data_IF_650024554626
#
_entry.id   IF_650024554626
#
_cell.length_a   1.000
_cell.length_b   1.000
_cell.length_c   1.000
_cell.angle_alpha   90.00
_cell.angle_beta   90.00
_cell.angle_gamma   90.00
#
_symmetry.space_group_name_H-M   'P 1'
#
loop_
_entity.id
_entity.type
_entity.pdbx_description
1 polymer ?
#
# COMPACT_ATOMS: atom_id res chain seq x y z
N UNK A 1 14.82 13.66 -9.12
CA UNK A 1 14.28 12.61 -8.90
C UNK A 1 13.17 12.93 -10.04
N UNK A 2 12.38 13.59 -10.54
CA UNK A 2 11.59 14.00 -11.39
C UNK A 2 12.05 13.52 -12.97
N UNK A 3 13.35 13.96 -13.48
CA UNK A 3 13.57 14.08 -14.60
C UNK A 3 14.19 12.45 -15.02
N UNK A 4 13.96 11.54 -13.86
CA UNK A 4 14.65 10.33 -14.59
C UNK A 4 12.91 9.70 -14.74
N UNK A 5 12.32 9.95 -14.32
CA UNK A 5 10.90 9.26 -14.67
C UNK A 5 9.92 9.83 -15.69
N UNK A 6 10.37 10.91 -16.13
CA UNK A 6 9.72 11.24 -17.41
C UNK A 6 10.50 10.95 -18.46
N UNK A 7 12.12 10.31 -18.63
CA UNK A 7 12.98 9.83 -19.68
C UNK A 7 12.07 8.70 -19.74
N UNK A 8 12.14 7.88 -18.77
CA UNK A 8 11.33 6.50 -18.92
C UNK A 8 9.86 6.33 -19.82
N UNK A 9 8.75 7.37 -19.47
CA UNK A 9 7.92 7.12 -20.35
C UNK A 9 8.39 7.34 -21.23
N UNK A 10 9.29 8.64 -21.71
CA UNK A 10 9.15 8.67 -23.25
C UNK A 10 10.03 7.70 -23.66
N UNK A 11 10.68 6.77 -23.13
CA UNK A 11 11.44 5.30 -23.83
C UNK A 11 10.47 4.42 -23.78
N UNK A 12 9.50 4.14 -23.49
CA UNK A 12 8.57 3.44 -23.15
C UNK A 12 7.46 3.40 -24.55
N UNK A 13 7.25 4.68 -24.26
CA UNK A 13 6.28 4.92 -25.35
C UNK A 13 6.87 5.25 -26.72
N UNK A 14 8.14 5.11 -26.73
CA UNK A 14 9.00 4.73 -28.32
C UNK A 14 9.04 3.29 -28.72
N UNK A 15 9.40 2.60 -27.35
CA UNK A 15 9.47 0.92 -27.69
C UNK A 15 8.04 0.83 -28.40
N UNK A 16 6.82 0.80 -27.49
CA UNK A 16 5.44 0.65 -28.07
C UNK A 16 4.92 0.99 -29.56
N UNK A 17 5.55 2.24 -29.94
CA UNK A 17 5.11 2.52 -30.65
C UNK A 17 5.96 2.02 -32.09
N UNK A 18 7.03 1.49 -31.79
CA UNK A 18 7.87 0.85 -32.65
C UNK A 18 6.68 -0.83 -32.79
N UNK A 19 6.75 -1.43 -31.40
CA UNK A 19 5.82 -2.78 -31.65
C UNK A 19 4.40 -2.72 -32.11
N UNK A 20 3.75 -1.90 -32.32
CA UNK A 20 2.54 -1.48 -33.04
C UNK A 20 2.45 -1.46 -34.47
N UNK A 21 4.17 -0.75 -34.81
CA UNK A 21 3.95 -0.56 -36.32
C UNK A 21 4.79 -1.97 -37.26
N UNK A 22 4.90 -3.32 -36.24
CA UNK A 22 5.50 -3.71 -36.75
C UNK A 22 4.25 -5.09 -37.23
N UNK A 23 3.30 -5.21 -36.77
CA UNK A 23 2.07 -5.91 -36.31
C UNK A 23 0.84 -5.88 -37.75
N UNK A 24 1.50 -5.00 -38.88
CA UNK A 24 0.51 -5.09 -39.59
C UNK A 24 0.30 -5.54 -40.58
N UNK A 25 1.10 -6.72 -40.91
CA UNK A 25 0.93 -8.36 -41.74
C UNK A 25 1.06 -9.93 -41.09
N UNK A 26 -0.02 -9.94 -40.43
CA UNK A 26 -0.34 -11.44 -40.58
C UNK A 26 -2.03 -11.56 -40.71
N UNK A 27 -2.16 -11.78 -41.53
CA UNK A 27 -3.81 -12.03 -42.08
C UNK A 27 -4.27 -13.83 -40.84
N UNK A 28 -5.20 -13.18 -40.57
CA UNK A 28 -5.57 -14.17 -39.45
C UNK A 28 -6.64 -14.66 -39.08
N UNK A 29 -7.33 -16.41 -39.70
CA UNK A 29 -7.41 -17.47 -39.56
C UNK A 29 -9.15 -17.22 -38.76
N UNK A 30 -10.11 -16.75 -38.79
CA UNK A 30 -11.56 -16.70 -38.31
C UNK A 30 -12.33 -18.38 -37.51
N UNK A 31 -11.61 -18.27 -36.74
CA UNK A 31 -12.36 -19.15 -36.03
C UNK A 31 -13.82 -18.82 -35.15
N UNK A 32 -14.98 -18.97 -35.69
CA UNK A 32 -16.05 -18.59 -34.89
C UNK A 32 -15.84 -19.74 -33.93
N UNK A 33 -16.40 -19.63 -32.38
CA UNK A 33 -16.98 -20.17 -31.51
C UNK A 33 -18.18 -19.63 -30.99
N UNK A 34 -19.24 -20.39 -30.67
CA UNK A 34 -20.62 -20.55 -30.42
C UNK A 34 -20.61 -19.60 -29.07
N UNK A 35 -21.60 -18.86 -28.97
CA UNK A 35 -22.88 -18.71 -28.14
C UNK A 35 -22.80 -18.71 -26.68
N UNK A 36 -21.75 -17.76 -25.88
CA UNK A 36 -21.91 -17.28 -24.73
C UNK A 36 -22.26 -16.20 -24.63
N UNK A 37 -23.53 -15.90 -23.76
CA UNK A 37 -24.18 -14.38 -23.78
C UNK A 37 -22.83 -13.62 -23.17
N UNK A 38 -22.91 -12.54 -24.11
CA UNK A 38 -21.43 -11.34 -23.89
C UNK A 38 -22.16 -10.46 -22.71
N UNK A 39 -21.76 -11.27 -21.58
CA UNK A 39 -21.98 -10.35 -19.79
C UNK A 39 -21.59 -9.02 -20.44
N UNK A 40 -22.43 -8.07 -20.69
CA UNK A 40 -21.95 -6.34 -20.53
C UNK A 40 -20.91 -6.02 -19.73
N UNK A 41 -19.37 -5.93 -20.32
CA UNK A 41 -18.27 -5.09 -18.96
C UNK A 41 -19.13 -4.20 -18.48
N UNK A 42 -18.83 -4.00 -17.46
CA UNK A 42 -18.92 -2.62 -17.07
C UNK A 42 -17.95 -1.89 -16.50
N UNK A 43 -17.91 -0.28 -16.42
CA UNK A 43 -16.78 0.61 -15.88
C UNK A 43 -17.25 1.11 -14.95
N UNK A 44 -16.01 0.76 -13.73
CA UNK A 44 -16.28 1.25 -12.62
C UNK A 44 -15.22 2.18 -12.62
N UNK A 45 -15.16 3.58 -11.66
CA UNK A 45 -14.48 4.55 -11.18
C UNK A 45 -14.21 4.69 -10.01
N UNK A 46 -13.20 5.01 -9.13
CA UNK A 46 -12.45 4.99 -8.29
C UNK A 46 -11.80 6.26 -7.56
N UNK A 47 -12.31 7.01 -7.03
CA UNK A 47 -11.89 8.08 -6.31
C UNK A 47 -11.41 8.12 -5.06
N UNK A 48 -10.00 8.96 -4.52
CA UNK A 48 -9.90 8.79 -3.20
C UNK A 48 -9.28 10.38 -2.92
N UNK A 49 -9.60 10.58 -1.54
CA UNK A 49 -8.60 11.63 -1.07
C UNK A 49 -8.17 11.22 0.46
N UNK A 50 -6.90 11.44 1.11
CA UNK A 50 -6.52 11.32 2.07
C UNK A 50 -7.09 12.20 3.51
N UNK A 51 -8.06 13.26 3.20
CA UNK A 51 -8.38 14.18 4.70
C UNK A 51 -9.74 14.60 3.69
N UNK A 52 -10.60 15.13 4.94
CA UNK A 52 -11.94 16.03 4.96
C UNK A 52 -12.05 16.69 3.89
N UNK A 53 -10.90 17.83 4.34
CA UNK A 53 -10.37 19.26 3.19
C UNK A 53 -10.16 18.74 1.97
N UNK A 54 -9.67 17.53 1.87
CA UNK A 54 -8.91 17.70 0.00
C UNK A 54 -10.56 17.19 -0.98
N UNK A 55 -10.88 18.33 -1.76
CA UNK A 55 -11.30 17.73 -2.60
C UNK A 55 -11.37 17.00 -3.91
N UNK A 56 -12.62 16.45 -3.83
CA UNK A 56 -12.60 14.90 -4.67
C UNK A 56 -12.80 15.59 -6.45
N UNK A 57 -13.36 16.27 -6.44
CA UNK A 57 -14.14 17.18 -7.56
C UNK A 57 -13.19 16.97 -9.47
N UNK A 58 -11.98 16.92 -8.26
CA UNK A 58 -11.20 17.36 -9.92
C UNK A 58 -11.12 15.60 -10.43
N UNK A 59 -11.11 14.60 -9.37
CA UNK A 59 -10.96 13.41 -9.68
C UNK A 59 -12.63 13.11 -10.29
N UNK A 60 -13.78 13.53 -10.03
CA UNK A 60 -15.21 13.29 -10.51
C UNK A 60 -15.16 13.72 -11.65
N UNK A 61 -15.05 14.90 -12.15
CA UNK A 61 -14.60 15.29 -12.86
C UNK A 61 -14.01 15.30 -14.20
N UNK A 62 -12.76 14.83 -13.68
CA UNK A 62 -12.32 13.85 -15.26
C UNK A 62 -13.01 12.42 -15.55
N UNK A 63 -13.70 11.50 -14.59
CA UNK A 63 -14.19 11.18 -14.64
C UNK A 63 -15.64 10.85 -14.95
N UNK A 64 -16.17 12.19 -15.15
CA UNK A 64 -17.66 12.75 -15.69
C UNK A 64 -17.24 12.90 -17.24
N UNK A 65 -16.01 13.52 -17.77
CA UNK A 65 -15.56 13.88 -18.94
C UNK A 65 -15.34 12.41 -19.50
N UNK A 66 -15.08 11.37 -19.10
CA UNK A 66 -14.67 9.93 -19.73
C UNK A 66 -16.46 9.60 -19.73
N UNK A 67 -17.47 10.01 -19.81
CA UNK A 67 -19.00 9.73 -19.24
C UNK A 67 -19.43 8.74 -17.90
N UNK A 68 -18.70 8.70 -17.32
CA UNK A 68 -18.84 7.89 -15.95
C UNK A 68 -20.64 8.68 -15.50
N UNK A 69 -21.18 7.81 -15.14
CA UNK A 69 -22.40 7.94 -14.47
C UNK A 69 -21.94 7.78 -12.93
N UNK A 70 -22.84 8.70 -11.81
CA UNK A 70 -22.72 9.04 -10.66
C UNK A 70 -22.53 7.88 -9.80
N UNK A 71 -23.53 6.77 -10.43
CA UNK A 71 -23.53 5.42 -9.18
C UNK A 71 -22.08 4.57 -10.23
N UNK A 72 -21.51 4.92 -11.13
CA UNK A 72 -20.61 3.63 -10.86
C UNK A 72 -19.26 4.55 -10.58
N UNK A 73 -19.00 5.88 -9.77
CA UNK A 73 -17.89 6.49 -9.53
C UNK A 73 -18.60 6.32 -7.91
N UNK A 74 -17.22 5.23 -7.28
CA UNK A 74 -16.95 5.12 -6.11
C UNK A 74 -15.75 5.84 -5.19
N UNK A 75 -16.15 6.59 -4.16
CA UNK A 75 -15.28 7.34 -3.14
C UNK A 75 -15.17 7.03 -2.07
N UNK A 76 -14.04 7.02 -1.60
CA UNK A 76 -13.28 7.12 -0.28
C UNK A 76 -12.32 8.42 0.08
N UNK A 77 -12.92 8.47 1.74
CA UNK A 77 -12.06 9.75 2.23
C UNK A 77 -11.25 9.54 3.37
N UNK A 78 -10.06 8.48 2.92
CA UNK A 78 -10.00 8.05 4.24
C UNK A 78 -8.12 7.72 3.20
N UNK A 79 -7.41 7.80 4.80
CA UNK A 79 -6.05 7.65 4.14
C UNK A 79 -5.31 6.64 3.04
N UNK A 80 -4.08 7.08 2.68
CA UNK A 80 -4.13 5.83 1.04
C UNK A 80 -3.06 4.81 1.69
N UNK A 81 -2.39 5.01 3.21
CA UNK A 81 -1.84 4.06 3.74
C UNK A 81 -2.46 2.64 4.18
N UNK A 82 -3.57 2.34 4.09
CA UNK A 82 -4.56 1.26 4.49
C UNK A 82 -5.84 0.75 3.03
N UNK A 83 -6.14 -0.44 3.19
CA UNK A 83 -6.73 -1.06 2.33
C UNK A 83 -8.21 -1.22 2.47
N UNK A 84 -7.96 -1.44 3.78
CA UNK A 84 -9.33 -1.41 4.99
C UNK A 84 -10.47 -0.31 4.10
N UNK A 85 -11.06 0.38 3.00
CA UNK A 85 -11.68 1.14 3.09
C UNK A 85 -13.26 0.20 3.12
N UNK A 86 -14.02 0.92 3.28
CA UNK A 86 -15.61 0.92 2.69
C UNK A 86 -15.68 0.76 1.18
N UNK A 87 -15.30 1.89 0.52
CA UNK A 87 -16.06 1.96 -0.20
C UNK A 87 -15.00 0.88 -1.68
N UNK A 88 -13.74 1.00 -1.13
CA UNK A 88 -12.79 0.10 -1.95
C UNK A 88 -13.10 -1.21 -1.92
N UNK A 89 -13.48 -1.83 -0.42
CA UNK A 89 -13.63 -2.77 -0.17
C UNK A 89 -15.45 -3.64 -0.91
N UNK A 90 -16.52 -2.72 -0.44
CA UNK A 90 -17.71 -2.81 -2.27
C UNK A 90 -16.86 -3.00 -3.08
N UNK A 91 -16.62 -2.15 -3.85
CA UNK A 91 -16.05 -2.30 -4.98
C UNK A 91 -15.35 -3.68 -5.29
N UNK A 92 -14.10 -4.07 -4.96
CA UNK A 92 -12.88 -5.02 -5.13
C UNK A 92 -13.86 -6.44 -4.53
N UNK A 93 -14.78 -6.57 -3.56
CA UNK A 93 -15.31 -7.90 -3.39
C UNK A 93 -16.67 -8.14 -3.99
N UNK A 94 -17.63 -6.98 -3.76
CA UNK A 94 -19.29 -6.62 -4.52
C UNK A 94 -19.54 -6.30 -5.68
N UNK A 95 -18.98 -5.51 -6.13
CA UNK A 95 -19.67 -4.72 -7.41
C UNK A 95 -18.35 -5.42 -8.59
N UNK A 96 -17.25 -5.60 -8.93
CA UNK A 96 -16.06 -5.82 -10.06
C UNK A 96 -16.39 -7.61 -10.10
N UNK A 97 -16.41 -7.71 -11.69
CA UNK A 97 -16.57 -9.24 -12.19
C UNK A 97 -15.27 -9.29 -13.42
N UNK A 98 -15.25 -10.70 -13.55
CA UNK A 98 -14.42 -11.06 -14.82
C UNK A 98 -15.00 -10.12 -15.77
N UNK A 99 -14.30 -9.19 -16.35
CA UNK A 99 -14.33 -8.74 -17.83
C UNK A 99 -14.97 -7.25 -17.65
N UNK A 100 -14.94 -6.44 -16.63
CA UNK A 100 -14.82 -5.12 -16.24
C UNK A 100 -14.46 -4.64 -16.04
N UNK A 101 -13.95 -2.78 -16.12
CA UNK A 101 -12.93 -2.05 -16.16
C UNK A 101 -13.20 -1.12 -14.91
N UNK A 102 -11.82 -0.99 -14.28
CA UNK A 102 -11.66 -0.23 -13.20
C UNK A 102 -10.82 0.89 -13.68
N UNK A 103 -11.61 2.24 -13.41
CA UNK A 103 -10.69 3.01 -13.75
C UNK A 103 -9.72 4.28 -12.51
N UNK A 104 -9.18 4.54 -12.54
CA UNK A 104 -8.35 5.06 -11.36
C UNK A 104 -7.63 6.59 -11.85
N UNK A 105 -7.61 7.70 -11.52
CA UNK A 105 -6.83 9.03 -11.64
C UNK A 105 -5.32 8.61 -11.48
N UNK A 106 -4.91 7.98 -10.43
CA UNK A 106 -3.64 7.67 -10.67
C UNK A 106 -3.65 5.98 -10.05
N UNK A 107 -2.28 5.52 -9.64
CA UNK A 107 -1.74 3.96 -8.79
C UNK A 107 -1.91 4.51 -7.47
N UNK A 108 -1.67 5.72 -6.89
CA UNK A 108 -1.68 6.16 -5.76
C UNK A 108 -3.31 6.41 -4.85
N UNK A 109 -3.73 6.52 -5.67
CA UNK A 109 -5.25 6.19 -5.69
C UNK A 109 -5.44 4.96 -5.03
N UNK A 110 -5.56 4.25 -5.55
CA UNK A 110 -5.13 2.39 -4.88
C UNK A 110 -4.67 2.23 -3.97
N UNK A 111 -3.23 2.48 -3.48
CA UNK A 111 -2.17 3.08 -2.42
C UNK A 111 -1.09 3.42 -2.41
N UNK A 112 -0.76 3.84 -1.40
CA UNK A 112 1.00 4.93 -1.27
C UNK A 112 1.64 3.76 -1.38
N UNK A 113 1.60 3.11 -0.66
CA UNK A 113 2.89 1.67 -0.91
C UNK A 113 2.98 0.44 -1.90
N UNK A 114 3.77 0.59 -2.41
CA UNK A 114 4.22 -0.02 -3.61
C UNK A 114 3.66 -1.32 -3.87
N UNK A 115 4.52 -1.91 -3.07
CA UNK A 115 3.96 -3.49 -2.38
C UNK A 115 2.32 -3.75 -2.83
N UNK A 116 1.49 -2.83 -2.18
CA UNK A 116 0.23 -2.95 -1.91
C UNK A 116 -0.38 -2.34 -3.48
N UNK A 117 0.19 -1.72 -3.86
CA UNK A 117 -0.38 -1.32 -5.59
C UNK A 117 0.15 -2.48 -6.81
N UNK A 118 1.19 -2.85 -6.74
CA UNK A 118 1.37 -4.58 -7.13
C UNK A 118 0.43 -5.50 -7.11
N UNK A 119 0.11 -5.94 -5.66
CA UNK A 119 -0.82 -6.89 -5.24
C UNK A 119 -2.25 -6.62 -6.01
N UNK A 120 -2.66 -5.51 -5.15
CA UNK A 120 -3.94 -5.08 -6.27
C UNK A 120 -4.22 -5.44 -7.93
N UNK A 121 -2.89 -4.89 -8.29
CA UNK A 121 -3.08 -4.90 -9.72
C UNK A 121 -2.44 -6.09 -10.44
N UNK A 122 -1.95 -7.44 -9.99
CA UNK A 122 -1.92 -8.78 -9.91
C UNK A 122 -3.06 -9.62 -9.41
N UNK A 123 -4.16 -8.85 -8.64
CA UNK A 123 -5.49 -9.57 -7.91
C UNK A 123 -6.57 -9.38 -9.29
N UNK A 124 -6.04 -7.88 -9.58
CA UNK A 124 -7.41 -7.43 -10.66
C UNK A 124 -6.77 -8.11 -12.04
N UNK A 125 -6.16 -8.30 -12.21
CA UNK A 125 -5.43 -9.05 -13.56
C UNK A 125 -5.97 -10.68 -13.23
N UNK A 126 -5.49 -11.44 -11.96
CA UNK A 126 -5.87 -13.26 -12.27
C UNK A 126 -7.17 -12.68 -12.31
N UNK A 127 -8.40 -12.01 -11.57
CA UNK A 127 -9.34 -12.00 -11.55
C UNK A 127 -10.19 -11.18 -13.10
N UNK A 128 -9.43 -11.34 -14.12
CA UNK A 128 -9.95 -10.68 -15.05
C UNK A 128 -10.28 -9.40 -15.18
N UNK A 129 -9.94 -8.36 -14.23
CA UNK A 129 -10.79 -7.11 -13.90
C UNK A 129 -9.39 -6.28 -14.94
N UNK A 130 -10.09 -5.29 -16.05
CA UNK A 130 -8.85 -4.30 -16.68
C UNK A 130 -8.66 -3.57 -15.47
N UNK A 131 -7.80 -2.78 -15.00
CA UNK A 131 -7.47 -1.90 -15.11
C UNK A 131 -6.67 -0.54 -15.95
N UNK A 132 -7.35 0.64 -15.54
CA UNK A 132 -7.26 1.68 -16.74
C UNK A 132 -6.55 2.92 -15.94
N UNK A 133 -5.25 3.76 -16.01
CA UNK A 133 -5.08 4.86 -15.18
C UNK A 133 -5.00 5.97 -16.01
N UNK A 134 -5.53 7.08 -15.43
CA UNK A 134 -5.56 8.20 -16.17
C UNK A 134 -4.27 8.97 -16.53
N UNK A 135 -3.18 9.21 -15.77
CA UNK A 135 -2.15 9.25 -15.43
C UNK A 135 -1.27 8.67 -15.66
N UNK A 136 -1.60 7.09 -16.88
CA UNK A 136 -0.86 6.41 -17.73
C UNK A 136 -1.42 6.01 -18.85
N UNK A 137 -1.69 7.01 -20.03
CA UNK A 137 -2.16 7.00 -21.04
C UNK A 137 -1.93 5.63 -21.79
N UNK A 138 -0.85 4.42 -21.74
CA UNK A 138 -0.82 3.43 -22.40
C UNK A 138 -1.69 2.36 -21.69
N UNK A 139 -2.39 3.18 -20.19
CA UNK A 139 -3.74 2.18 -20.05
C UNK A 139 -4.41 2.16 -20.33
N UNK A 140 -5.27 3.46 -21.29
CA UNK A 140 -6.20 3.94 -21.89
C UNK A 140 -6.42 3.66 -22.90
N UNK A 141 -5.43 2.88 -23.54
CA UNK A 141 -5.78 2.93 -25.19
C UNK A 141 -6.83 1.89 -25.46
N UNK A 142 -7.63 1.65 -26.42
CA UNK A 142 -8.65 0.96 -27.26
C UNK A 142 -7.48 0.40 -28.07
N UNK A 143 -7.68 -1.20 -27.84
CA UNK A 143 -7.25 -2.34 -28.44
C UNK A 143 -8.01 -2.70 -29.36
N UNK A 144 -7.87 -3.40 -30.22
CA UNK A 144 -8.18 -3.89 -31.34
C UNK A 144 -9.14 -5.23 -31.00
N UNK A 145 -9.99 -6.26 -31.27
CA UNK A 145 -10.40 -7.79 -30.70
C UNK A 145 -9.15 -8.48 -31.13
N UNK A 146 -8.87 -8.77 -29.98
CA UNK A 146 -7.54 -10.48 -30.14
C UNK A 146 -6.24 -9.88 -30.15
N UNK A 147 -6.38 -8.64 -29.67
CA UNK A 147 -5.08 -7.85 -29.19
C UNK A 147 -4.98 -7.36 -27.55
N UNK A 148 -6.45 -8.43 -26.76
CA UNK A 148 -5.97 -7.97 -25.12
C UNK A 148 -4.80 -8.31 -25.20
N UNK A 149 -3.64 -9.22 -25.13
CA UNK A 149 -2.48 -10.03 -24.78
C UNK A 149 -1.86 -8.54 -23.99
N UNK A 150 -1.90 -7.25 -25.22
CA UNK A 150 -0.96 -6.25 -24.77
C UNK A 150 -1.30 -5.50 -23.77
N UNK A 151 -2.80 -5.30 -23.41
CA UNK A 151 -3.19 -5.20 -21.99
C UNK A 151 -1.93 -5.97 -20.41
N UNK A 152 -2.19 -7.38 -21.23
CA UNK A 152 -1.60 -8.10 -19.82
C UNK A 152 -0.21 -7.78 -19.81
N UNK A 153 0.34 -7.82 -21.17
CA UNK A 153 1.68 -7.32 -21.25
C UNK A 153 2.31 -5.71 -20.58
N UNK A 154 1.40 -4.69 -20.79
CA UNK A 154 1.40 -3.42 -19.95
C UNK A 154 1.27 -3.87 -18.47
N UNK A 155 0.06 -4.55 -17.88
CA UNK A 155 0.12 -4.30 -16.53
C UNK A 155 1.60 -5.67 -15.94
N UNK A 156 1.57 -6.74 -16.39
CA UNK A 156 3.11 -7.20 -16.26
C UNK A 156 4.34 -6.37 -15.87
N UNK A 157 4.42 -5.68 -17.04
CA UNK A 157 5.14 -4.36 -16.78
C UNK A 157 5.19 -3.77 -15.85
N UNK A 158 3.67 -3.15 -15.50
CA UNK A 158 3.67 -1.91 -14.54
C UNK A 158 4.01 -2.71 -13.04
N UNK A 159 3.31 -4.30 -12.78
CA UNK A 159 3.64 -5.00 -12.04
C UNK A 159 5.05 -5.28 -11.29
N UNK A 160 5.91 -5.43 -12.49
CA UNK A 160 7.46 -5.79 -12.45
C UNK A 160 8.36 -4.74 -12.00
N UNK A 161 8.01 -3.12 -12.47
CA UNK A 161 8.37 -1.90 -12.40
C UNK A 161 8.22 -1.44 -10.96
N UNK A 162 6.87 -1.34 -10.23
CA UNK A 162 6.72 -1.36 -9.69
C UNK A 162 6.97 -1.86 -8.11
N UNK A 163 7.21 -3.48 -8.38
CA UNK A 163 7.74 -4.21 -7.28
C UNK A 163 9.00 -4.00 -7.09
N UNK A 164 9.89 -4.01 -8.47
CA UNK A 164 11.49 -3.44 -8.34
C UNK A 164 11.64 -2.15 -7.63
N UNK A 165 10.59 -0.95 -7.73
CA UNK A 165 10.78 0.32 -7.12
C UNK A 165 10.47 -0.05 -5.80
N UNK A 166 9.58 -0.90 -5.46
CA UNK A 166 9.22 -1.00 -3.72
C UNK A 166 10.36 -1.67 -3.07
N UNK A 167 11.14 -3.16 -3.65
CA UNK A 167 12.16 -3.37 -3.55
C UNK A 167 12.92 -2.50 -2.95
N UNK A 168 13.83 -1.98 -3.78
CA UNK A 168 14.58 -0.47 -3.84
C UNK A 168 14.51 0.55 -2.44
N UNK A 169 13.11 0.63 -2.96
CA UNK A 169 12.63 1.62 -1.38
C UNK A 169 13.08 0.93 -0.54
N UNK A 170 12.54 -0.45 0.28
CA UNK A 170 12.64 -1.11 1.26
C UNK A 170 14.06 -1.05 2.04
N UNK A 171 15.29 -0.94 0.77
CA UNK A 171 16.38 -1.60 1.25
C UNK A 171 17.22 -0.33 1.65
N UNK A 172 16.44 0.93 0.31
CA UNK A 172 17.48 1.63 1.37
C UNK A 172 16.80 2.38 2.39
N UNK A 173 15.66 2.06 2.84
CA UNK A 173 15.09 2.68 4.44
C UNK A 173 15.78 1.71 5.62
N UNK A 174 16.40 0.57 4.95
CA UNK A 174 17.16 -0.18 5.97
C UNK A 174 18.35 0.63 6.20
N UNK A 175 18.60 1.03 4.56
CA UNK A 175 20.49 1.61 4.38
C UNK A 175 20.22 2.62 5.63
N UNK A 176 19.68 3.65 5.55
CA UNK A 176 19.80 5.10 6.04
C UNK A 176 19.00 4.96 7.61
N UNK A 177 18.00 3.65 8.34
CA UNK A 177 18.35 3.25 9.42
C UNK A 177 19.32 2.55 9.87
N UNK A 178 19.75 1.87 8.93
CA UNK A 178 21.00 1.55 9.61
C UNK A 178 22.09 2.50 10.13
N UNK A 179 22.05 3.76 9.25
CA UNK A 179 22.99 4.92 9.17
C UNK A 179 23.23 5.33 10.42
N UNK A 180 21.69 5.81 10.41
CA UNK A 180 21.02 6.50 11.91
C UNK A 180 21.28 5.99 13.09
N UNK A 181 21.27 4.66 13.36
CA UNK A 181 21.39 4.35 14.21
C UNK A 181 23.09 3.81 14.28
N UNK A 182 24.00 3.79 13.96
CA UNK A 182 25.35 3.69 14.07
C UNK A 182 26.04 5.17 14.43
N UNK A 183 24.84 6.16 13.97
CA UNK A 183 25.48 7.84 14.75
C UNK A 183 24.76 8.05 15.60
N UNK A 184 23.89 7.32 15.92
CA UNK A 184 23.46 7.56 17.40
C UNK A 184 24.04 6.75 18.49
N UNK A 185 24.41 5.75 18.38
CA UNK A 185 25.28 4.82 18.94
C UNK A 185 26.74 5.66 19.19
N UNK A 186 27.45 5.86 17.85
CA UNK A 186 28.68 6.74 18.40
C UNK A 186 28.43 8.09 19.11
N UNK A 187 27.50 8.69 18.71
CA UNK A 187 26.62 10.12 19.67
C UNK A 187 26.30 9.47 20.88
N UNK A 188 26.71 7.95 21.99
CA UNK A 188 26.32 7.78 22.92
C UNK A 188 25.02 7.60 23.16
N UNK A 189 24.28 7.47 22.39
CA UNK A 189 22.51 7.72 22.69
C UNK A 189 22.30 5.97 22.52
N UNK A 190 21.73 5.34 23.87
CA UNK A 190 21.54 4.23 24.84
C UNK A 190 19.95 4.13 23.58
N UNK A 191 20.13 3.12 22.75
CA UNK A 191 18.93 2.02 22.10
C UNK A 191 18.45 1.14 22.41
N UNK A 192 16.97 1.41 22.65
CA UNK A 192 16.09 0.34 22.94
C UNK A 192 14.75 0.37 23.88
N UNK A 193 14.41 -0.49 24.54
CA UNK A 193 14.22 0.10 26.13
C UNK A 193 14.40 0.29 27.14
N UNK A 194 14.23 1.44 27.84
CA UNK A 194 14.83 2.12 28.74
C UNK A 194 15.06 1.60 29.85
N UNK A 195 16.07 1.61 30.69
CA UNK A 195 16.47 0.69 31.31
C UNK A 195 15.10 1.02 32.68
N UNK A 196 15.34 -0.52 33.45
CA UNK A 196 14.08 -0.25 34.58
C UNK A 196 14.95 0.50 35.57
N UNK A 197 14.27 1.60 36.34
CA UNK A 197 14.90 2.51 36.97
C UNK A 197 13.78 2.32 38.79
N UNK A 198 14.79 2.47 39.67
CA UNK A 198 14.37 2.43 40.97
C UNK A 198 13.16 3.51 41.26
N UNK A 199 12.27 3.51 41.85
CA UNK A 199 11.32 3.95 42.37
C UNK A 199 12.04 4.75 43.44
N UNK A 200 11.74 6.03 43.46
CA UNK A 200 12.55 7.23 44.77
C UNK A 200 12.28 6.78 45.81
N UNK A 201 11.34 6.03 46.46
CA UNK A 201 10.75 5.29 47.80
C UNK A 201 11.24 3.61 47.44
N UNK A 202 11.86 3.22 47.15
CA UNK A 202 12.19 1.65 46.71
C UNK A 202 12.65 1.30 47.73
N UNK A 203 14.17 1.61 48.93
CA UNK A 203 14.64 1.65 49.67
C UNK A 203 13.64 1.37 51.01
N UNK A 204 13.14 2.03 51.51
CA UNK A 204 12.12 2.27 52.07
C UNK A 204 10.83 1.10 52.49
N UNK A 205 10.46 1.25 50.80
CA UNK A 205 9.28 0.16 50.81
C UNK A 205 9.92 -0.98 51.17
N UNK A 206 11.31 -1.46 50.37
CA UNK A 206 11.41 -2.80 50.10
C UNK A 206 12.00 -4.02 51.58
N UNK A 207 12.58 -2.61 52.25
CA UNK A 207 13.38 -3.07 53.87
C UNK A 207 11.63 -3.21 54.66
N UNK A 208 10.35 -2.41 54.50
CA UNK A 208 8.95 -3.17 55.29
C UNK A 208 9.06 -4.24 54.43
N UNK A 209 8.93 -3.84 52.94
CA UNK A 209 8.52 -5.82 52.73
C UNK A 209 9.49 -6.63 52.98
N UNK A 210 10.57 -6.89 53.10
CA UNK A 210 11.66 -7.61 53.46
C UNK A 210 11.17 -7.72 55.28
N UNK A 211 11.27 -6.82 56.04
CA UNK A 211 10.97 -7.31 57.33
C UNK A 211 9.30 -7.83 57.86
N UNK A 212 8.67 -7.84 56.61
CA UNK A 212 6.98 -8.74 56.70
C UNK A 212 6.30 -7.89 57.19
N UNK A 213 6.64 -6.40 57.58
CA UNK A 213 5.42 -4.99 57.67
C UNK A 213 4.10 -4.96 56.57
N UNK A 214 5.15 -4.86 55.52
CA UNK A 214 3.80 -4.86 54.17
C UNK A 214 3.87 -5.89 53.33
N UNK A 215 2.58 -6.09 52.48
CA UNK A 215 2.81 -7.49 51.62
C UNK A 215 2.99 -6.52 50.31
N UNK A 216 3.79 -7.89 49.41
CA UNK A 216 4.35 -7.44 48.17
C UNK A 216 3.17 -6.69 47.56
N UNK A 217 2.23 -7.05 47.38
CA UNK A 217 0.65 -5.91 46.85
C UNK A 217 0.56 -4.81 47.31
N UNK A 218 0.73 -4.33 48.10
CA UNK A 218 1.32 -3.17 49.15
C UNK A 218 2.48 -2.53 48.63
N UNK A 219 3.44 -3.33 48.40
CA UNK A 219 4.70 -2.32 48.03
C UNK A 219 4.93 -2.53 46.42
N UNK A 220 4.19 -3.22 46.08
CA UNK A 220 4.02 -2.89 44.30
C UNK A 220 3.11 -1.57 44.21
N UNK A 221 1.66 -1.48 44.66
CA UNK A 221 1.21 -0.09 44.91
C UNK A 221 1.64 0.77 45.32
N UNK A 222 2.42 0.67 46.13
CA UNK A 222 3.37 2.15 46.90
C UNK A 222 4.33 2.75 45.85
N UNK A 223 4.98 1.69 45.37
CA UNK A 223 6.31 2.17 44.59
C UNK A 223 5.65 2.67 43.00
N UNK A 224 4.13 2.18 43.10
CA UNK A 224 3.71 2.47 41.25
C UNK A 224 4.33 1.22 40.20
N UNK A 225 4.59 -0.09 40.75
CA UNK A 225 4.96 -0.70 39.90
C UNK A 225 4.53 -2.48 39.54
N UNK A 226 4.51 -3.22 37.96
CA UNK A 226 3.86 -3.62 37.99
C UNK A 226 4.82 -5.32 38.72
N UNK A 227 3.79 -6.59 38.57
CA UNK A 227 4.61 -7.49 39.53
C UNK A 227 5.92 -7.59 39.09
N UNK A 228 5.99 -7.83 37.28
CA UNK A 228 7.50 -8.32 36.76
C UNK A 228 8.27 -6.89 37.06
N UNK A 229 7.81 -5.79 36.96
CA UNK A 229 9.20 -4.98 37.17
C UNK A 229 9.62 -5.10 38.69
N UNK A 230 8.79 -4.96 39.91
CA UNK A 230 8.60 -5.57 41.45
C UNK A 230 9.57 -6.53 41.21
N UNK A 231 9.25 -7.74 41.02
CA UNK A 231 10.55 -8.43 41.37
C UNK A 231 12.08 -8.50 40.59
N UNK A 232 12.04 -8.02 39.49
CA UNK A 232 13.20 -7.43 38.78
C UNK A 232 14.26 -6.50 39.47
N UNK A 233 13.24 -5.92 40.01
CA UNK A 233 13.95 -4.33 41.20
C UNK A 233 14.41 -5.38 41.88
N UNK A 234 13.79 -6.43 42.61
CA UNK A 234 14.29 -6.94 43.95
C UNK A 234 15.40 -7.74 43.53
N UNK A 235 15.47 -8.62 42.00
CA UNK A 235 16.39 -8.97 42.31
C UNK A 235 17.96 -8.33 41.72
N UNK A 236 17.37 -6.89 41.29
CA UNK A 236 18.68 -6.18 40.89
C UNK A 236 19.40 -5.58 42.37
N UNK A 237 18.23 -5.85 43.48
CA UNK A 237 19.11 -4.96 45.01
C UNK A 237 19.78 -6.38 45.56
N UNK A 238 18.85 -7.72 45.43
CA UNK A 238 19.90 -8.57 46.05
C UNK A 238 21.36 -9.47 45.55
N UNK A 239 21.38 -8.64 44.62
CA UNK A 239 22.80 -8.76 43.65
C UNK A 239 23.84 -7.66 43.91
N UNK A 240 23.16 -7.01 44.48
CA UNK A 240 24.02 -5.51 44.48
C UNK A 240 25.14 -6.25 46.65
#
# INVERSE_FOLDING_TARGET
MLSSFVKLEKYFVDIFVNILTFTNTCDIIRIERNGGEKMESRTYYYARVSTKDQNLDRQISAFKELGASDRDIITDKESGGDLDRAGYQALKNAMLRKGDTLIVKSLDRLSRDKGDIKNELQYFKENGIRVKVLDLPTTMMDLPEGQEWVFDMVNNILIEVLGTIAEQEKKNIKMRQAEGIAVAKANGKKLGRPALQFPTNWDSVYASWKAGEITAKQAMELTNTKRTSFYKLVGMTEAE
#
